data_IF_524423191942
#
_entry.id   IF_524423191942
#
_cell.length_a   1.000
_cell.length_b   1.000
_cell.length_c   1.000
_cell.angle_alpha   90.00
_cell.angle_beta   90.00
_cell.angle_gamma   90.00
#
_symmetry.space_group_name_H-M   'P 1'
#
loop_
_entity.id
_entity.type
_entity.pdbx_description
1 polymer ?
#
# COMPACT_ATOMS: atom_id res chain seq x y z
N UNK A 1 -20.16 -7.84 5.56
CA UNK A 1 -18.80 -7.49 5.84
C UNK A 1 -17.97 -8.28 6.87
N UNK A 2 -17.26 -8.89 7.02
CA UNK A 2 -16.36 -9.30 7.90
C UNK A 2 -15.46 -8.64 8.93
N UNK A 3 -15.73 -8.34 10.06
CA UNK A 3 -14.62 -7.24 10.70
C UNK A 3 -13.38 -8.11 11.90
N UNK A 4 -12.76 -7.64 11.98
CA UNK A 4 -11.23 -7.76 12.87
C UNK A 4 -10.71 -6.54 13.39
N UNK A 5 -10.56 -6.62 14.49
CA UNK A 5 -9.86 -5.35 15.15
C UNK A 5 -8.38 -5.48 15.35
N UNK A 6 -8.05 -7.01 15.28
CA UNK A 6 -6.46 -6.84 15.80
C UNK A 6 -6.06 -7.04 17.08
N UNK A 7 -4.97 -7.36 17.83
CA UNK A 7 -4.41 -7.63 18.60
C UNK A 7 -4.33 -6.13 19.71
N UNK A 8 -5.24 -6.27 21.00
CA UNK A 8 -5.07 -4.81 21.82
C UNK A 8 -4.12 -4.35 21.87
N UNK A 9 -4.35 -2.55 21.91
CA UNK A 9 -2.73 -1.76 21.75
C UNK A 9 -1.75 -2.18 21.23
N UNK A 10 -1.58 -3.07 20.36
CA UNK A 10 -0.48 -3.59 19.31
C UNK A 10 -1.20 -2.67 18.15
N UNK A 11 -0.34 -1.54 17.55
CA UNK A 11 -0.31 -0.85 16.24
C UNK A 11 0.29 -1.68 14.98
N UNK A 12 0.51 -2.73 15.10
CA UNK A 12 1.15 -3.40 13.68
C UNK A 12 0.11 -4.25 12.99
N UNK A 13 -0.96 -4.30 13.33
CA UNK A 13 -1.97 -4.97 12.61
C UNK A 13 -2.82 -3.55 11.79
N UNK A 14 -2.68 -2.55 11.42
CA UNK A 14 -2.53 -1.88 11.21
C UNK A 14 -1.56 -0.58 10.50
N UNK A 15 0.14 -1.34 10.74
CA UNK A 15 1.11 -0.55 10.35
C UNK A 15 0.95 0.03 8.82
N UNK A 16 0.57 -0.54 7.66
CA UNK A 16 0.15 -0.50 6.39
C UNK A 16 -1.17 0.90 6.69
N UNK A 17 -2.08 1.54 7.36
CA UNK A 17 -2.37 2.28 7.20
C UNK A 17 -1.63 3.57 7.79
N UNK A 18 -1.24 2.90 8.87
CA UNK A 18 -0.41 4.22 9.69
C UNK A 18 0.70 4.90 9.03
N UNK A 19 1.42 3.86 7.97
CA UNK A 19 2.83 4.21 6.83
C UNK A 19 2.29 5.26 6.23
N UNK A 20 0.74 4.42 5.49
CA UNK A 20 -0.21 5.98 4.56
C UNK A 20 -0.08 6.59 5.26
N UNK A 21 -0.83 7.13 6.63
CA UNK A 21 -0.82 8.45 7.03
C UNK A 21 0.44 9.38 6.82
N UNK A 22 1.62 8.72 7.17
CA UNK A 22 2.49 9.44 7.36
C UNK A 22 2.63 10.02 6.46
N UNK A 23 2.71 9.11 4.85
CA UNK A 23 2.93 9.42 4.03
C UNK A 23 1.73 10.86 3.42
N UNK A 24 1.09 10.53 3.52
CA UNK A 24 -0.37 11.90 3.31
C UNK A 24 -0.46 12.94 4.32
N UNK A 25 0.64 13.26 5.68
CA UNK A 25 0.83 14.19 6.33
C UNK A 25 2.27 15.24 5.82
N UNK A 26 2.73 14.11 4.85
CA UNK A 26 4.07 14.33 4.88
C UNK A 26 3.45 15.44 3.45
N UNK A 27 2.87 14.87 2.39
CA UNK A 27 2.71 15.69 1.29
C UNK A 27 1.59 17.05 1.16
N UNK A 28 0.72 17.27 2.46
CA UNK A 28 0.07 18.14 3.46
C UNK A 28 0.95 18.90 3.68
N UNK A 29 2.17 18.77 4.32
CA UNK A 29 3.46 19.77 4.45
C UNK A 29 4.04 20.25 3.13
N UNK A 30 3.92 19.45 2.24
CA UNK A 30 4.94 20.18 1.24
C UNK A 30 3.94 20.77 0.24
N UNK A 31 2.90 20.73 0.37
CA UNK A 31 1.92 21.30 -0.64
C UNK A 31 1.64 22.84 -0.22
N UNK A 32 2.26 23.53 -1.56
CA UNK A 32 2.15 25.12 -1.27
C UNK A 32 1.18 25.75 -1.83
N UNK A 33 0.74 26.87 -1.17
CA UNK A 33 -0.47 27.81 -1.39
C UNK A 33 -1.56 27.84 0.01
N UNK A 34 -2.14 29.24 -0.74
CA UNK A 34 -2.96 29.72 0.45
C UNK A 34 -4.48 28.85 0.57
N UNK A 35 -4.70 27.69 0.20
CA UNK A 35 -5.94 27.46 0.16
C UNK A 35 -6.58 26.93 1.22
N UNK A 36 -7.92 28.02 1.67
CA UNK A 36 -8.43 27.65 2.92
C UNK A 36 -9.12 26.70 3.23
N UNK A 37 -9.69 26.27 2.42
CA UNK A 37 -10.61 24.82 2.28
C UNK A 37 -9.79 23.38 2.76
N UNK A 38 -10.06 23.18 3.89
CA UNK A 38 -9.35 21.95 4.27
C UNK A 38 -9.52 20.50 3.08
N UNK A 39 -11.06 20.77 2.74
CA UNK A 39 -11.26 19.21 1.62
C UNK A 39 -10.27 19.43 0.58
N UNK A 40 -10.58 20.88 -0.03
CA UNK A 40 -9.92 21.10 -1.52
C UNK A 40 -8.25 20.81 -1.24
N UNK A 41 -7.73 21.14 -0.17
CA UNK A 41 -6.60 20.97 0.52
C UNK A 41 -5.96 19.67 0.36
N UNK A 42 -6.67 18.69 1.31
CA UNK A 42 -6.67 17.27 1.36
C UNK A 42 -7.13 16.66 0.14
N UNK A 43 -7.77 17.09 -0.94
CA UNK A 43 -7.93 16.28 -2.29
C UNK A 43 -7.24 16.21 -2.89
N UNK A 44 -6.22 17.39 -3.33
CA UNK A 44 -5.16 17.54 -4.00
C UNK A 44 -4.17 16.29 -3.45
N UNK A 45 -4.52 15.95 -2.11
CA UNK A 45 -2.93 14.73 -1.95
C UNK A 45 -3.05 13.49 -2.39
N UNK A 46 -4.20 12.75 -2.16
CA UNK A 46 -5.14 11.46 -2.84
C UNK A 46 -4.64 11.65 -4.37
N UNK A 47 -5.16 12.77 -5.35
CA UNK A 47 -4.70 12.96 -6.35
C UNK A 47 -3.34 12.78 -6.61
N UNK A 48 -2.16 13.57 -6.38
CA UNK A 48 -1.10 13.27 -6.46
C UNK A 48 -0.33 11.87 -5.86
N UNK A 49 -0.91 11.28 -4.80
CA UNK A 49 -0.49 10.22 -4.41
C UNK A 49 -0.53 9.09 -5.72
N UNK A 50 -1.93 9.00 -5.84
CA UNK A 50 -2.83 8.07 -6.73
C UNK A 50 -2.19 8.07 -8.22
N UNK A 51 -2.29 9.06 -8.94
CA UNK A 51 -1.69 9.41 -10.37
C UNK A 51 -0.73 9.85 -10.55
N UNK A 52 0.14 10.90 -9.60
CA UNK A 52 1.18 11.32 -10.28
C UNK A 52 2.36 10.58 -9.36
N UNK A 53 2.50 10.00 -8.53
CA UNK A 53 3.44 9.28 -8.45
C UNK A 53 3.39 7.75 -8.49
N UNK A 54 4.61 7.44 -9.20
CA UNK A 54 4.99 6.26 -9.79
C UNK A 54 5.48 5.25 -9.26
N UNK A 55 5.01 3.97 -8.72
CA UNK A 55 6.17 3.10 -8.31
C UNK A 55 7.20 2.85 -9.10
N UNK A 56 8.27 2.64 -7.95
CA UNK A 56 9.41 2.41 -8.93
C UNK A 56 9.94 1.29 -10.02
N UNK A 57 10.23 0.83 -11.36
CA UNK A 57 10.30 0.46 -12.13
C UNK A 57 8.83 0.36 -13.45
N UNK A 58 8.09 1.29 -12.46
CA UNK A 58 6.25 1.23 -13.22
C UNK A 58 6.40 2.83 -14.25
N UNK A 59 5.92 2.26 -15.25
CA UNK A 59 5.14 3.24 -15.75
C UNK A 59 3.70 3.67 -15.72
N UNK A 60 2.53 2.78 -15.27
CA UNK A 60 1.34 3.35 -14.86
C UNK A 60 1.47 3.58 -13.40
N UNK A 61 0.35 5.07 -12.91
CA UNK A 61 0.07 4.86 -11.88
C UNK A 61 -0.90 4.02 -10.74
N UNK A 62 -0.01 4.25 -9.75
CA UNK A 62 -1.04 3.18 -8.54
C UNK A 62 -2.12 3.43 -8.94
N UNK A 63 -3.39 4.07 -9.71
CA UNK A 63 -4.46 4.00 -9.45
C UNK A 63 -5.01 2.82 -10.21
N UNK A 64 -4.53 2.53 -11.38
CA UNK A 64 -4.26 1.89 -12.88
C UNK A 64 -3.76 0.71 -12.44
N UNK A 65 -2.92 0.18 -11.67
CA UNK A 65 -2.35 -0.33 -11.74
C UNK A 65 -2.96 -1.39 -10.40
N UNK A 66 -3.52 -0.91 -9.31
CA UNK A 66 -5.24 -1.55 -8.70
C UNK A 66 -6.15 -1.83 -8.99
N UNK A 67 -6.52 -0.78 -9.94
CA UNK A 67 -7.90 -1.21 -11.15
C UNK A 67 -7.26 -2.21 -11.63
N UNK A 68 -6.75 -2.62 -12.60
CA UNK A 68 -6.27 -4.19 -13.33
C UNK A 68 -6.00 -5.10 -12.10
N UNK A 69 -5.51 -4.53 -11.01
CA UNK A 69 -5.11 -5.97 -9.84
C UNK A 69 -6.61 -6.67 -9.52
N UNK A 70 -7.66 -5.70 -9.30
CA UNK A 70 -8.79 -5.90 -8.59
C UNK A 70 -9.66 -6.76 -10.05
N UNK A 71 -9.78 -6.12 -11.07
CA UNK A 71 -10.20 -6.45 -12.30
C UNK A 71 -9.88 -8.04 -12.94
N UNK A 72 -8.23 -7.87 -12.84
CA UNK A 72 -7.68 -9.45 -13.51
C UNK A 72 -7.76 -10.77 -12.61
N UNK A 73 -7.85 -10.00 -11.11
CA UNK A 73 -7.54 -10.66 -9.75
C UNK A 73 -5.72 -11.01 -9.83
N UNK A 74 -5.19 -10.95 -8.18
CA UNK A 74 -3.87 -10.94 -8.57
C UNK A 74 -3.31 -12.62 -8.06
N UNK A 75 -1.82 -12.22 -9.12
CA UNK A 75 -1.65 -13.55 -9.77
C UNK A 75 -1.04 -14.21 -8.52
N UNK A 76 -1.50 -15.42 -8.58
CA UNK A 76 -1.98 -16.62 -7.41
C UNK A 76 -0.49 -17.31 -7.43
N UNK A 77 0.53 -17.34 -8.93
CA UNK A 77 1.12 -18.34 -9.02
C UNK A 77 1.99 -17.19 -10.26
N UNK A 78 3.17 -17.53 -9.74
CA UNK A 78 4.49 -17.23 -11.18
C UNK A 78 5.08 -17.98 -11.61
N UNK A 79 4.94 -18.51 -12.88
CA UNK A 79 4.77 -20.19 -13.26
C UNK A 79 6.79 -19.89 -13.53
N UNK A 80 7.26 -20.77 -12.98
CA UNK A 80 8.85 -20.95 -12.76
C UNK A 80 9.54 -20.29 -11.64
N UNK A 81 8.70 -19.99 -10.64
CA UNK A 81 9.45 -19.61 -9.43
C UNK A 81 9.30 -20.50 -7.90
N UNK A 82 10.73 -20.82 -8.21
CA UNK A 82 10.74 -21.81 -7.27
C UNK A 82 11.25 -20.85 -5.90
N UNK A 83 10.90 -21.52 -5.04
CA UNK A 83 11.56 -20.73 -3.43
C UNK A 83 11.56 -21.89 -2.51
N UNK A 84 12.57 -21.76 -1.46
CA UNK A 84 12.84 -22.32 -0.40
C UNK A 84 12.66 -22.07 0.56
N UNK A 85 11.45 -22.25 1.70
CA UNK A 85 11.31 -21.25 2.79
C UNK A 85 11.33 -22.08 3.92
N UNK A 86 11.84 -21.33 4.82
CA UNK A 86 12.65 -22.02 6.14
C UNK A 86 11.49 -21.86 7.51
N UNK A 87 11.02 -23.19 7.47
CA UNK A 87 9.75 -23.28 8.63
C UNK A 87 10.26 -22.53 9.85
N UNK A 88 9.29 -21.28 10.38
CA UNK A 88 9.58 -20.52 11.35
C UNK A 88 10.03 -21.59 12.69
N UNK A 89 8.93 -22.44 12.84
CA UNK A 89 8.76 -23.50 14.07
C UNK A 89 9.78 -24.20 14.11
N UNK A 90 10.11 -25.03 13.22
CA UNK A 90 11.01 -26.19 13.09
C UNK A 90 12.75 -25.90 12.70
N UNK A 91 12.64 -24.65 12.29
CA UNK A 91 14.05 -24.10 11.60
C UNK A 91 14.54 -24.55 9.95
N UNK A 92 13.79 -25.63 9.75
CA UNK A 92 14.36 -26.79 8.19
C UNK A 92 13.97 -25.46 7.01
N UNK A 93 14.92 -25.75 6.47
CA UNK A 93 14.67 -25.36 5.15
C UNK A 93 13.75 -26.52 3.90
N UNK A 94 12.32 -25.66 3.59
CA UNK A 94 11.75 -26.50 3.06
C UNK A 94 11.69 -25.96 1.49
N UNK A 95 11.30 -27.01 0.73
CA UNK A 95 10.83 -26.63 -1.07
C UNK A 95 11.58 -26.38 -2.17
N UNK A 96 11.45 -26.07 -2.80
CA UNK A 96 10.79 -25.49 -3.50
C UNK A 96 9.52 -26.16 -3.90
#
# INVERSE_FOLDING_TARGET
>A
VKRITGIPHSPTGQAVIECTHQVLKSYLQKQKGDEKDPHQRLNKVPFTVNFLCLTEGREEPPAVIHHWTVKSGRPQNLPNLLVTCQNPKTGIWEGP
#
